data_IF_374465225786
#
_entry.id   IF_374465225786
#
_cell.length_a   1.000
_cell.length_b   1.000
_cell.length_c   1.000
_cell.angle_alpha   90.00
_cell.angle_beta   90.00
_cell.angle_gamma   90.00
#
_symmetry.space_group_name_H-M   'P 1'
#
loop_
_entity.id
_entity.type
_entity.pdbx_description
1 polymer ?
#
# COMPACT_ATOMS: atom_id res chain seq x y z
N UNK A 1 31.11 -13.40 30.87
CA UNK A 1 30.85 -13.36 29.58
C UNK A 1 29.68 -14.85 29.17
N UNK A 2 28.82 -14.56 29.56
CA UNK A 2 27.86 -15.95 29.82
C UNK A 2 26.89 -15.45 28.43
N UNK A 3 27.32 -16.54 27.63
CA UNK A 3 26.53 -16.56 25.68
C UNK A 3 25.28 -16.91 26.48
N UNK A 4 24.20 -15.73 25.67
CA UNK A 4 23.18 -15.94 24.79
C UNK A 4 22.77 -17.02 23.62
N UNK A 5 22.68 -18.02 24.07
CA UNK A 5 22.28 -19.26 23.30
C UNK A 5 20.90 -19.79 23.51
N UNK A 6 19.90 -20.38 22.97
CA UNK A 6 18.65 -20.45 23.28
C UNK A 6 17.57 -19.49 23.76
N UNK A 7 16.76 -19.03 22.82
CA UNK A 7 15.48 -18.37 22.75
C UNK A 7 14.55 -18.47 21.76
N UNK A 8 15.22 -19.40 20.81
CA UNK A 8 13.91 -19.24 19.28
C UNK A 8 13.24 -20.42 19.58
N UNK A 9 13.01 -20.83 20.67
CA UNK A 9 12.02 -22.53 20.49
C UNK A 9 10.44 -22.25 21.03
N UNK A 10 10.33 -21.00 21.97
CA UNK A 10 9.66 -21.49 23.15
C UNK A 10 7.92 -20.00 22.91
N UNK A 11 8.16 -19.22 21.78
CA UNK A 11 7.35 -18.00 21.24
C UNK A 11 6.42 -18.59 20.77
N UNK A 12 6.34 -19.69 19.81
CA UNK A 12 5.36 -20.01 18.57
C UNK A 12 4.18 -21.06 19.75
N UNK A 13 4.96 -21.90 20.68
CA UNK A 13 3.90 -22.37 20.93
C UNK A 13 2.83 -22.02 22.11
N UNK A 14 2.78 -20.93 22.21
CA UNK A 14 1.68 -20.16 23.41
C UNK A 14 1.14 -19.60 23.18
N UNK A 15 0.89 -19.08 21.71
CA UNK A 15 -0.05 -18.39 20.86
C UNK A 15 -1.67 -19.20 20.49
N UNK A 16 -1.68 -20.42 20.94
CA UNK A 16 -2.58 -21.20 20.19
C UNK A 16 -3.83 -21.47 20.64
N UNK A 17 -4.38 -21.26 21.92
CA UNK A 17 -5.55 -20.67 22.63
C UNK A 17 -6.43 -19.64 22.31
N UNK A 18 -6.47 -19.38 22.15
CA UNK A 18 -7.97 -17.76 22.20
C UNK A 18 -8.48 -18.37 21.01
N UNK A 19 -10.01 -18.48 20.94
CA UNK A 19 -11.13 -19.18 20.10
C UNK A 19 -11.38 -17.56 19.68
N UNK A 20 -12.20 -17.58 18.42
CA UNK A 20 -13.07 -17.15 17.60
C UNK A 20 -13.37 -15.81 16.95
N UNK A 21 -13.35 -16.10 15.41
CA UNK A 21 -13.85 -15.32 14.38
C UNK A 21 -13.18 -14.38 13.50
N UNK A 22 -12.71 -14.30 12.88
CA UNK A 22 -13.01 -13.32 11.25
C UNK A 22 -12.23 -12.44 10.78
N UNK A 23 -11.57 -12.98 10.09
CA UNK A 23 -11.02 -11.16 8.84
C UNK A 23 -11.43 -12.19 7.11
N UNK A 24 -11.41 -10.86 6.45
CA UNK A 24 -10.80 -10.60 5.44
C UNK A 24 -9.57 -10.11 5.13
N UNK A 25 -8.76 -10.88 4.23
CA UNK A 25 -7.47 -10.50 3.60
C UNK A 25 -7.36 -9.73 2.27
N UNK A 26 -6.87 -8.57 2.57
CA UNK A 26 -6.41 -7.28 2.01
C UNK A 26 -6.95 -6.98 0.28
N UNK A 27 -8.22 -6.15 0.58
CA UNK A 27 -8.63 -4.83 -0.30
C UNK A 27 -9.07 -4.38 1.24
N UNK A 28 -8.76 -3.07 0.80
CA UNK A 28 -9.72 -2.23 1.58
C UNK A 28 -11.38 -2.40 1.48
N UNK A 29 -11.73 -2.96 2.56
CA UNK A 29 -13.60 -3.36 2.60
C UNK A 29 -14.26 -1.85 2.63
N UNK A 30 -15.49 -2.09 1.85
CA UNK A 30 -16.64 -1.48 2.20
C UNK A 30 -17.40 -2.13 3.46
N UNK A 31 -16.89 -1.80 4.72
CA UNK A 31 -18.15 -2.71 5.29
C UNK A 31 -17.31 -2.79 6.94
N UNK A 32 -16.66 -1.55 7.55
CA UNK A 32 -16.88 -0.97 8.72
C UNK A 32 -16.60 0.59 8.98
N UNK A 33 -17.20 1.47 8.62
CA UNK A 33 -17.27 2.80 8.20
C UNK A 33 -16.70 3.88 9.20
N UNK A 34 -15.85 3.13 10.71
CA UNK A 34 -15.88 4.14 11.14
C UNK A 34 -14.50 5.31 10.79
N UNK A 35 -13.85 4.09 10.44
CA UNK A 35 -12.02 4.48 10.00
C UNK A 35 -11.53 4.05 8.56
N UNK A 36 -11.72 5.25 7.57
CA UNK A 36 -10.78 4.78 6.41
C UNK A 36 -9.39 5.09 6.62
N UNK A 37 -8.89 3.69 5.56
CA UNK A 37 -7.39 3.91 4.89
C UNK A 37 -6.82 5.65 4.98
N UNK A 38 -7.53 6.12 4.17
CA UNK A 38 -7.61 7.54 3.53
C UNK A 38 -8.48 8.22 4.80
N UNK A 39 -7.80 8.95 5.53
CA UNK A 39 -8.77 9.55 7.21
C UNK A 39 -9.42 10.72 6.10
N UNK A 40 -9.59 11.27 5.49
CA UNK A 40 -10.08 12.29 4.82
C UNK A 40 -11.67 11.94 4.08
N UNK A 41 -11.59 10.54 3.79
CA UNK A 41 -13.07 9.75 3.82
C UNK A 41 -13.54 9.44 4.94
N UNK A 42 -13.70 9.38 6.00
CA UNK A 42 -14.30 9.43 7.07
C UNK A 42 -15.30 10.59 6.88
N UNK A 43 -16.56 10.23 7.08
CA UNK A 43 -17.84 11.10 7.46
C UNK A 43 -18.46 10.52 9.08
N UNK A 44 -18.44 11.98 9.33
CA UNK A 44 -18.80 12.05 10.74
C UNK A 44 -20.09 13.01 11.04
N UNK A 45 -20.37 13.49 9.58
CA UNK A 45 -21.72 14.29 9.79
C UNK A 45 -23.11 14.14 10.44
N UNK A 46 -23.21 12.42 10.56
CA UNK A 46 -24.57 12.21 11.30
C UNK A 46 -24.56 12.76 12.73
N UNK A 47 -23.24 12.85 13.33
CA UNK A 47 -23.14 13.68 14.64
C UNK A 47 -23.62 14.87 14.26
N UNK A 48 -24.46 15.71 13.63
CA UNK A 48 -25.06 16.86 13.30
C UNK A 48 -26.28 16.60 14.59
N UNK A 49 -26.58 15.39 14.94
CA UNK A 49 -27.47 14.75 15.78
C UNK A 49 -26.89 14.39 16.65
N UNK A 50 -26.89 15.14 17.83
CA UNK A 50 -26.59 14.20 19.26
C UNK A 50 -26.87 13.19 20.00
N UNK A 51 -28.10 12.69 19.41
CA UNK A 51 -28.40 11.52 19.93
C UNK A 51 -28.15 10.26 19.20
N UNK A 52 -27.28 10.65 17.94
CA UNK A 52 -26.30 9.29 17.42
C UNK A 52 -24.88 9.20 18.13
N UNK A 53 -24.66 10.11 19.19
CA UNK A 53 -22.94 9.62 20.15
C UNK A 53 -23.60 8.62 20.60
N UNK A 54 -22.84 7.85 19.91
CA UNK A 54 -22.41 6.52 20.85
C UNK A 54 -20.54 5.80 21.46
N UNK A 55 -19.81 7.21 20.90
CA UNK A 55 -18.29 6.67 21.31
C UNK A 55 -17.73 8.04 22.30
N UNK A 56 -16.58 8.34 22.99
CA UNK A 56 -16.35 9.34 23.66
C UNK A 56 -15.53 9.94 22.78
N UNK A 57 -15.21 9.54 21.48
CA UNK A 57 -14.29 10.31 20.18
C UNK A 57 -15.30 11.08 19.51
N UNK A 58 -16.74 10.92 19.90
CA UNK A 58 -17.80 11.82 18.96
C UNK A 58 -17.44 13.33 19.24
N UNK A 59 -17.28 13.07 20.66
CA UNK A 59 -17.01 14.62 21.42
C UNK A 59 -16.10 15.57 20.07
N UNK A 60 -15.15 15.26 19.38
CA UNK A 60 -14.17 15.87 18.74
C UNK A 60 -14.69 15.49 17.28
N UNK A 61 -15.64 15.06 16.76
CA UNK A 61 -16.04 14.36 15.43
C UNK A 61 -16.61 15.35 14.62
N UNK A 62 -17.62 16.04 15.37
CA UNK A 62 -19.19 17.19 15.07
C UNK A 62 -18.98 18.52 15.79
N UNK A 63 -17.78 19.09 15.63
CA UNK A 63 -17.60 20.39 16.14
C UNK A 63 -18.26 21.64 15.84
N UNK A 64 -19.36 21.92 15.81
CA UNK A 64 -20.21 22.79 15.24
C UNK A 64 -19.42 24.75 15.03
N UNK A 65 -19.21 24.98 14.29
CA UNK A 65 -18.29 26.54 13.63
C UNK A 65 -19.51 27.28 13.64
N UNK A 66 -20.58 27.37 12.72
CA UNK A 66 -21.92 27.99 12.49
C UNK A 66 -22.71 27.27 11.41
N UNK A 67 -23.43 28.01 11.55
CA UNK A 67 -24.78 28.00 10.11
C UNK A 67 -24.45 28.52 8.87
N UNK A 68 -24.02 28.56 7.78
CA UNK A 68 -24.06 29.73 6.47
C UNK A 68 -25.39 29.54 5.80
N UNK A 69 -25.42 30.17 5.08
CA UNK A 69 -26.36 30.12 3.61
C UNK A 69 -26.15 28.59 3.20
N UNK A 70 -25.06 28.38 3.02
CA UNK A 70 -24.68 27.16 2.62
C UNK A 70 -24.23 25.97 3.07
N UNK A 71 -25.08 25.69 4.33
CA UNK A 71 -24.66 24.28 4.72
C UNK A 71 -24.14 25.11 6.17
N UNK A 72 -24.03 23.95 6.69
CA UNK A 72 -23.43 23.52 8.15
C UNK A 72 -22.05 23.62 8.16
N UNK A 73 -21.61 24.50 9.04
CA UNK A 73 -19.68 24.78 9.08
C UNK A 73 -19.58 23.97 10.33
N UNK A 74 -18.25 22.57 10.48
CA UNK A 74 -17.82 22.09 11.23
C UNK A 74 -16.39 21.58 11.32
N UNK A 75 -15.75 21.13 12.09
CA UNK A 75 -14.66 20.71 12.10
C UNK A 75 -14.97 19.42 12.70
N UNK A 76 -14.07 18.25 12.51
CA UNK A 76 -14.08 16.85 12.67
C UNK A 76 -12.43 16.81 12.64
N UNK A 77 -12.16 16.33 13.86
CA UNK A 77 -10.96 16.04 15.00
C UNK A 77 -10.21 14.23 14.51
N UNK A 78 -9.76 13.89 14.41
CA UNK A 78 -9.03 12.06 14.53
C UNK A 78 -7.83 12.23 14.86
N UNK A 79 -7.27 10.92 14.56
CA UNK A 79 -6.03 10.49 14.93
C UNK A 79 -5.47 9.43 14.81
N UNK A 80 -4.56 8.51 14.48
CA UNK A 80 -3.70 7.01 14.07
C UNK A 80 -2.49 7.26 15.28
N UNK A 81 -2.40 6.58 16.02
CA UNK A 81 -1.01 6.24 16.49
C UNK A 81 -1.06 4.44 16.25
N UNK A 82 0.09 4.42 15.57
CA UNK A 82 0.83 2.59 15.73
C UNK A 82 1.89 2.68 16.09
N UNK A 83 2.43 1.44 16.78
CA UNK A 83 3.44 0.79 17.52
C UNK A 83 3.43 -0.24 16.96
N UNK A 84 4.34 -0.57 16.34
CA UNK A 84 5.39 -1.87 15.56
C UNK A 84 6.51 -2.26 15.70
N UNK A 85 6.54 -3.36 16.31
CA UNK A 85 8.32 -4.25 16.66
C UNK A 85 8.42 -5.00 15.36
N UNK A 86 9.27 -4.51 14.74
CA UNK A 86 10.03 -5.40 13.42
C UNK A 86 11.27 -6.46 14.14
N UNK A 87 11.65 -7.39 13.97
CA UNK A 87 12.78 -8.30 14.16
C UNK A 87 13.28 -8.61 12.45
N UNK A 88 13.85 -8.11 11.79
CA UNK A 88 14.36 -8.50 10.31
C UNK A 88 15.82 -8.89 10.32
N UNK A 89 16.06 -10.22 9.63
CA UNK A 89 17.10 -10.66 9.71
C UNK A 89 17.39 -11.03 7.97
N UNK A 90 18.74 -10.90 7.83
CA UNK A 90 19.06 -10.35 6.90
C UNK A 90 18.59 -9.88 5.66
N UNK A 91 17.66 -8.03 6.08
CA UNK A 91 17.32 -7.50 5.10
C UNK A 91 17.72 -7.05 4.25
N UNK A 92 16.92 -6.83 2.58
CA UNK A 92 17.84 -6.78 1.48
C UNK A 92 18.18 -8.08 0.67
N UNK A 93 17.82 -9.13 1.57
CA UNK A 93 18.64 -10.24 1.53
C UNK A 93 20.05 -10.48 1.80
N UNK A 94 20.23 -9.90 3.10
CA UNK A 94 21.31 -9.76 3.61
C UNK A 94 22.80 -8.88 2.42
N UNK A 95 21.85 -8.57 1.08
CA UNK A 95 23.15 -8.16 0.43
C UNK A 95 23.56 -6.50 0.72
N UNK A 96 22.91 -5.92 2.05
CA UNK A 96 23.08 -4.54 2.29
C UNK A 96 23.61 -4.71 3.65
N UNK A 97 24.50 -4.21 4.47
CA UNK A 97 24.14 -4.01 6.30
C UNK A 97 23.13 -3.32 6.50
N UNK A 98 22.36 -3.16 7.49
CA UNK A 98 22.87 -4.58 8.58
C UNK A 98 22.47 -6.06 8.21
N UNK A 99 23.32 -6.81 9.02
CA UNK A 99 22.61 -8.62 9.02
C UNK A 99 21.43 -8.81 9.70
N UNK A 100 21.01 -8.01 10.57
CA UNK A 100 19.72 -8.22 11.62
C UNK A 100 19.53 -6.84 12.19
N UNK A 101 18.49 -6.92 12.32
CA UNK A 101 17.55 -6.13 13.62
C UNK A 101 16.88 -6.30 13.89
N UNK A 102 16.11 -5.52 15.18
CA UNK A 102 15.25 -5.38 16.04
C UNK A 102 14.99 -3.89 16.64
N UNK A 103 13.87 -3.51 16.03
CA UNK A 103 13.41 -2.22 16.42
C UNK A 103 11.80 -1.98 16.27
N UNK A 104 11.65 -0.44 17.18
CA UNK A 104 10.14 -0.39 17.42
C UNK A 104 9.93 0.95 16.27
N UNK A 105 8.86 0.89 15.54
CA UNK A 105 8.18 2.01 14.49
C UNK A 105 7.16 2.98 15.49
N UNK A 106 7.42 3.65 15.86
CA UNK A 106 6.70 4.55 16.35
C UNK A 106 5.82 5.65 14.91
N UNK A 107 4.48 5.42 14.91
CA UNK A 107 3.84 6.60 13.86
C UNK A 107 2.67 7.27 14.83
N UNK A 108 2.41 8.68 15.08
CA UNK A 108 1.36 9.10 15.27
C UNK A 108 1.17 9.98 14.07
N UNK A 109 -0.39 10.11 13.78
CA UNK A 109 -0.76 10.99 12.81
C UNK A 109 -2.04 11.68 13.51
N UNK A 110 -2.15 12.90 13.51
CA UNK A 110 -3.37 13.75 13.62
C UNK A 110 -3.82 14.51 12.39
N UNK A 111 -5.18 14.51 12.25
CA UNK A 111 -5.94 14.93 11.02
C UNK A 111 -7.09 16.23 11.90
N UNK A 112 -7.43 17.05 11.02
CA UNK A 112 -8.36 17.94 11.02
C UNK A 112 -9.08 18.41 9.75
N UNK A 113 -10.58 18.18 10.04
CA UNK A 113 -11.02 18.06 8.34
C UNK A 113 -12.37 19.34 8.85
N UNK A 114 -11.94 20.36 8.11
CA UNK A 114 -13.18 21.42 8.46
C UNK A 114 -14.09 22.24 6.64
N UNK A 115 -15.33 21.59 7.42
CA UNK A 115 -16.41 21.86 6.47
C UNK A 115 -16.82 23.01 6.83
N UNK A 116 -16.36 24.04 5.87
CA UNK A 116 -16.92 25.24 5.42
C UNK A 116 -18.10 25.68 5.17
N UNK A 117 -18.14 24.83 4.31
CA UNK A 117 -19.70 24.65 3.82
C UNK A 117 -20.06 23.68 3.17
N UNK A 118 -21.39 23.31 2.28
CA UNK A 118 -22.00 22.23 1.24
C UNK A 118 -20.49 22.00 0.44
N UNK A 119 -20.33 23.18 -0.12
CA UNK A 119 -19.47 23.31 -1.40
C UNK A 119 -17.66 23.51 -1.06
N UNK A 120 -17.68 23.95 0.21
CA UNK A 120 -16.10 24.25 0.48
C UNK A 120 -15.48 23.35 1.52
N UNK A 121 -14.15 22.41 1.39
CA UNK A 121 -13.55 21.86 2.88
C UNK A 121 -12.21 21.79 2.43
N UNK A 122 -11.88 21.75 3.73
CA UNK A 122 -10.10 21.82 3.75
C UNK A 122 -10.07 20.59 4.81
N UNK A 123 -8.79 19.99 4.56
CA UNK A 123 -8.24 18.88 5.44
C UNK A 123 -7.18 19.09 5.42
N UNK A 124 -6.10 18.50 6.78
CA UNK A 124 -4.64 18.47 7.15
C UNK A 124 -4.86 17.36 7.75
N UNK A 125 -3.29 16.54 8.03
CA UNK A 125 -2.90 15.60 8.29
C UNK A 125 -1.26 16.21 9.07
N UNK A 126 -1.25 16.11 10.19
CA UNK A 126 0.65 15.86 10.65
C UNK A 126 0.72 14.80 10.49
N UNK A 127 1.61 13.87 10.74
CA UNK A 127 2.76 12.88 10.89
C UNK A 127 4.07 12.95 11.74
N UNK A 128 4.18 11.94 12.80
CA UNK A 128 5.35 11.98 13.26
C UNK A 128 5.55 10.86 13.25
N UNK A 129 7.18 10.14 12.73
CA UNK A 129 7.33 8.67 12.49
C UNK A 129 8.54 8.60 13.28
N UNK A 130 8.61 7.80 13.79
CA UNK A 130 10.43 7.25 14.78
C UNK A 130 10.54 6.15 14.58
N UNK A 131 11.96 5.68 14.74
CA UNK A 131 12.38 4.33 14.59
C UNK A 131 13.56 4.11 15.81
N UNK A 132 13.01 3.43 17.07
CA UNK A 132 13.81 3.28 18.01
C UNK A 132 14.30 1.95 18.46
N UNK A 133 15.96 1.99 18.45
CA UNK A 133 16.49 0.80 19.07
C UNK A 133 17.47 -0.35 18.22
N UNK A 134 17.22 0.32 16.71
CA UNK A 134 18.28 0.28 16.08
C UNK A 134 19.35 -0.28 16.00
N UNK A 135 20.10 -0.46 15.13
CA UNK A 135 21.58 -0.95 15.04
C UNK A 135 21.93 -0.28 13.25
N UNK A 136 21.23 -0.67 12.11
CA UNK A 136 21.52 -0.92 10.92
C UNK A 136 21.26 0.67 10.37
N UNK A 137 21.38 0.91 9.24
CA UNK A 137 21.05 2.20 8.25
C UNK A 137 19.51 2.33 8.07
N UNK A 138 18.90 3.28 8.61
CA UNK A 138 17.76 3.68 8.39
C UNK A 138 17.05 3.77 7.06
N UNK A 139 15.77 3.81 6.96
CA UNK A 139 15.46 4.17 5.73
C UNK A 139 14.75 4.94 5.85
N UNK A 140 14.29 5.59 4.64
CA UNK A 140 13.86 7.69 4.55
C UNK A 140 12.36 6.35 4.63
N UNK A 141 12.24 5.65 4.43
CA UNK A 141 10.89 5.40 4.97
C UNK A 141 10.06 4.81 6.43
N UNK A 142 11.41 5.13 7.30
CA UNK A 142 11.39 4.87 8.76
C UNK A 142 10.81 5.82 9.50
N UNK A 143 11.67 7.14 8.92
CA UNK A 143 11.77 8.40 10.16
C UNK A 143 11.08 9.87 9.18
N UNK A 144 10.72 10.23 9.80
CA UNK A 144 10.07 11.64 9.53
C UNK A 144 9.65 12.24 10.42
N UNK A 145 10.34 13.42 11.42
CA UNK A 145 10.02 14.12 12.65
C UNK A 145 9.11 15.41 12.05
N UNK A 146 7.41 15.34 12.73
CA UNK A 146 6.43 16.18 12.44
C UNK A 146 6.57 16.77 11.35
N UNK A 147 5.95 16.34 10.08
CA UNK A 147 5.80 16.88 9.21
C UNK A 147 4.05 16.92 8.73
N UNK A 148 3.86 17.94 7.78
CA UNK A 148 2.65 18.12 7.32
C UNK A 148 2.51 17.10 5.76
N UNK A 149 1.89 15.91 5.77
CA UNK A 149 1.69 14.81 5.37
C UNK A 149 0.35 14.93 4.65
N UNK A 150 -0.84 15.93 5.41
CA UNK A 150 -1.51 16.27 4.17
C UNK A 150 -1.92 17.37 4.29
N UNK A 151 -2.58 18.33 3.29
CA UNK A 151 -2.98 19.64 3.11
C UNK A 151 -3.88 20.05 2.25
N UNK A 152 -5.25 19.87 1.71
CA UNK A 152 -5.75 20.03 0.65
C UNK A 152 -7.04 21.09 0.73
N UNK A 153 -7.52 21.62 0.07
CA UNK A 153 -8.87 22.32 -0.14
C UNK A 153 -9.51 21.11 -1.82
N UNK A 154 -11.00 21.25 -1.16
CA UNK A 154 -11.65 20.51 -1.85
C UNK A 154 -12.80 21.72 -2.06
N UNK A 155 -12.72 21.94 -3.66
CA UNK A 155 -14.18 22.78 -4.04
C UNK A 155 -15.29 21.78 -4.82
N UNK A 156 -16.48 21.86 -4.46
CA UNK A 156 -17.62 20.96 -5.23
C UNK A 156 -18.85 21.88 -5.48
N UNK A 157 -18.65 22.98 -6.48
CA UNK A 157 -19.33 23.86 -7.28
C UNK A 157 -21.05 23.52 -7.18
N UNK A 158 -21.62 24.12 -7.19
CA UNK A 158 -23.46 23.46 -7.16
C UNK A 158 -23.44 23.80 -8.70
N UNK A 159 -24.34 22.44 -8.46
CA UNK A 159 -24.18 21.53 -9.72
C UNK A 159 -26.06 21.94 -9.88
N UNK A 160 -27.35 22.10 -10.57
CA UNK A 160 -27.92 21.55 -11.62
C UNK A 160 -28.87 20.61 -12.22
N UNK A 161 -27.92 19.76 -12.34
CA UNK A 161 -27.78 18.44 -12.76
C UNK A 161 -27.49 16.78 -11.55
N UNK A 162 -27.61 17.62 -10.08
CA UNK A 162 -27.23 16.93 -8.89
C UNK A 162 -25.55 17.01 -8.11
N UNK A 163 -25.07 15.44 -8.08
CA UNK A 163 -23.48 15.58 -8.16
C UNK A 163 -22.80 16.59 -8.79
N UNK A 164 -21.81 17.08 -8.15
CA UNK A 164 -20.60 18.10 -9.18
C UNK A 164 -19.36 17.21 -8.75
N UNK A 165 -18.34 17.50 -9.89
CA UNK A 165 -16.97 17.24 -9.66
C UNK A 165 -16.35 17.83 -8.57
N UNK A 166 -15.61 17.04 -7.82
CA UNK A 166 -14.97 17.89 -6.94
C UNK A 166 -13.76 18.01 -7.12
N UNK A 167 -13.20 19.05 -6.99
CA UNK A 167 -11.66 19.57 -7.18
C UNK A 167 -11.12 20.23 -6.76
N UNK A 168 -9.83 19.31 -6.46
CA UNK A 168 -8.65 19.13 -5.09
C UNK A 168 -7.49 19.69 -5.30
N UNK A 169 -7.18 20.96 -4.43
CA UNK A 169 -5.33 21.54 -4.87
C UNK A 169 -5.04 21.20 -3.53
N UNK A 170 -3.93 20.17 -3.52
CA UNK A 170 -2.59 20.71 -2.37
C UNK A 170 -2.21 19.32 -2.38
N UNK A 171 -1.77 18.94 -1.31
CA UNK A 171 -0.89 17.96 -0.56
C UNK A 171 -2.45 16.51 -0.26
N UNK A 172 -2.10 15.51 -0.99
CA UNK A 172 -3.00 14.16 -0.47
C UNK A 172 -2.15 12.71 -0.44
N UNK A 173 -2.83 12.10 -0.20
CA UNK A 173 -2.43 10.37 -0.27
C UNK A 173 -3.44 10.16 -1.33
N UNK A 174 -2.71 9.01 -2.16
CA UNK A 174 -3.76 8.96 -3.36
C UNK A 174 -3.54 7.29 -3.60
N UNK A 175 -4.64 6.60 -3.53
CA UNK A 175 -5.03 5.12 -3.43
C UNK A 175 -5.69 4.80 -4.51
N UNK A 176 -5.25 3.84 -5.80
CA UNK A 176 -5.89 3.38 -6.52
C UNK A 176 -6.32 1.95 -7.12
N UNK A 177 -7.59 1.63 -7.25
CA UNK A 177 -7.98 -0.09 -7.79
C UNK A 177 -6.98 -1.04 -6.57
N UNK A 178 -6.30 -2.37 -7.09
CA UNK A 178 -5.73 -2.91 -6.08
C UNK A 178 -4.29 -2.15 -5.37
N UNK A 179 -4.14 -0.91 -5.39
CA UNK A 179 -2.73 -0.41 -4.78
C UNK A 179 -1.61 -1.20 -5.79
N UNK A 180 -1.53 -1.58 -7.06
CA UNK A 180 -0.74 -2.27 -7.80
C UNK A 180 0.03 -1.25 -8.32
N UNK A 181 -0.30 -0.01 -8.77
CA UNK A 181 0.27 1.30 -9.22
C UNK A 181 0.42 2.03 -8.40
N UNK A 182 -0.07 3.11 -8.15
CA UNK A 182 -0.82 4.28 -6.58
C UNK A 182 -1.06 3.88 -5.47
N UNK A 183 -0.48 4.30 -4.75
CA UNK A 183 -0.85 3.48 -3.12
C UNK A 183 -0.35 4.40 -2.52
N UNK A 184 -0.74 4.04 -0.83
CA UNK A 184 0.00 4.96 0.30
C UNK A 184 0.77 4.53 0.62
N UNK A 185 1.22 3.70 0.68
CA UNK A 185 2.72 2.70 1.07
C UNK A 185 2.40 2.36 2.53
N UNK A 186 1.42 1.68 3.03
CA UNK A 186 0.80 1.51 4.50
C UNK A 186 1.50 0.79 5.38
N UNK A 187 2.21 -0.43 4.64
CA UNK A 187 3.44 -1.35 5.44
C UNK A 187 4.70 -0.55 5.98
N UNK A 188 5.71 0.42 5.61
CA UNK A 188 6.18 1.58 5.65
C UNK A 188 6.10 2.06 6.74
N UNK A 189 6.61 3.16 7.50
CA UNK A 189 6.49 3.61 8.90
C UNK A 189 6.16 4.68 7.91
N UNK A 190 6.84 6.03 6.95
CA UNK A 190 6.61 6.88 6.82
C UNK A 190 5.22 6.82 5.46
N UNK A 191 4.23 7.21 5.47
CA UNK A 191 3.43 7.15 3.95
C UNK A 191 3.44 7.98 3.31
N UNK A 192 2.99 7.69 1.57
CA UNK A 192 2.59 8.15 0.34
C UNK A 192 2.12 9.22 0.15
N UNK A 193 2.71 10.53 -0.05
CA UNK A 193 1.73 11.89 -0.28
C UNK A 193 2.46 12.40 -1.78
N UNK A 194 1.26 13.02 -2.54
CA UNK A 194 1.76 13.63 -3.52
C UNK A 194 1.07 15.23 -3.16
N UNK A 195 1.63 16.34 -3.91
CA UNK A 195 1.52 17.39 -3.96
C UNK A 195 0.72 17.81 -5.71
N UNK A 196 -0.33 18.16 -5.81
CA UNK A 196 -1.07 18.71 -7.35
C UNK A 196 -2.29 19.14 -6.99
N UNK A 197 -2.84 18.55 -7.72
CA UNK A 197 -4.46 18.67 -8.52
C UNK A 197 -4.85 17.27 -8.94
N UNK A 198 -6.45 17.28 -8.47
CA UNK A 198 -7.28 16.13 -8.80
C UNK A 198 -8.47 16.68 -9.00
N UNK A 199 -9.20 15.78 -9.98
CA UNK A 199 -11.15 15.97 -10.16
C UNK A 199 -11.54 15.18 -9.92
N UNK A 200 -12.39 14.49 -9.35
CA UNK A 200 -13.29 13.45 -9.14
C UNK A 200 -14.64 13.76 -8.95
N UNK A 201 -15.12 13.05 -9.89
CA UNK A 201 -16.21 12.83 -10.35
C UNK A 201 -16.91 11.66 -10.27
N UNK A 202 -18.25 11.06 -10.09
CA UNK A 202 -19.15 10.35 -9.91
C UNK A 202 -20.36 10.06 -10.36
N UNK A 203 -20.83 9.16 -11.28
CA UNK A 203 -22.56 8.72 -12.17
C UNK A 203 -22.88 7.59 -11.43
N UNK A 204 -23.55 7.35 -10.46
CA UNK A 204 -24.23 6.29 -9.89
C UNK A 204 -23.01 5.43 -9.10
N UNK A 205 -22.79 4.70 -9.75
CA UNK A 205 -21.70 3.55 -9.38
C UNK A 205 -20.55 3.65 -9.65
N UNK A 206 -20.13 4.64 -11.35
CA UNK A 206 -19.19 4.85 -12.00
C UNK A 206 -18.52 6.18 -11.21
N UNK A 207 -16.72 6.11 -11.39
CA UNK A 207 -16.19 7.35 -10.53
C UNK A 207 -15.40 7.70 -11.72
N UNK A 208 -14.84 8.67 -11.77
CA UNK A 208 -13.57 9.23 -13.01
C UNK A 208 -12.84 10.34 -11.44
N UNK A 209 -11.30 9.72 -11.47
CA UNK A 209 -10.42 10.93 -11.19
C UNK A 209 -9.46 11.28 -12.10
N UNK A 210 -9.40 12.13 -12.77
CA UNK A 210 -8.26 13.00 -13.08
C UNK A 210 -7.02 13.49 -12.46
N UNK A 211 -5.71 13.17 -12.82
CA UNK A 211 -4.56 13.93 -11.97
C UNK A 211 -3.72 14.69 -12.65
N UNK A 212 -3.41 15.20 -11.49
CA UNK A 212 -1.74 15.85 -12.00
C UNK A 212 -0.70 16.15 -10.99
N UNK A 213 0.08 15.13 -10.47
CA UNK A 213 0.70 15.59 -9.21
C UNK A 213 1.78 15.19 -9.11
N UNK A 214 2.43 15.33 -8.05
CA UNK A 214 4.49 14.74 -7.99
C UNK A 214 4.52 14.61 -6.41
N UNK A 215 4.69 13.45 -6.44
CA UNK A 215 5.65 12.61 -5.03
C UNK A 215 6.05 13.77 -4.27
N UNK A 216 6.00 13.27 -3.06
CA UNK A 216 7.32 14.24 -1.92
C UNK A 216 8.58 13.73 -1.74
N UNK A 217 9.46 14.11 -1.79
CA UNK A 217 11.05 13.83 -1.10
C UNK A 217 11.00 13.72 0.71
N UNK A 218 10.48 12.77 0.64
CA UNK A 218 10.79 12.33 2.32
C UNK A 218 11.79 12.27 2.66
N UNK A 219 12.13 13.73 3.69
CA UNK A 219 13.25 13.85 4.62
C UNK A 219 13.24 13.30 5.99
N UNK A 220 14.35 13.45 7.39
CA UNK A 220 13.99 13.25 8.41
C UNK A 220 13.94 13.98 9.75
N UNK A 221 13.93 15.47 9.10
CA UNK A 221 13.87 16.67 9.88
C UNK A 221 12.21 16.96 10.42
N UNK A 222 11.91 18.76 10.22
CA UNK A 222 10.51 18.81 11.06
C UNK A 222 10.55 19.78 9.90
N UNK A 223 9.36 19.64 9.39
CA UNK A 223 9.05 20.17 8.17
C UNK A 223 9.85 20.82 7.01
N UNK A 224 10.23 19.65 6.98
CA UNK A 224 11.67 19.53 5.21
C UNK A 224 11.06 18.64 4.37
N UNK A 225 9.98 18.12 4.55
CA UNK A 225 9.65 17.20 3.17
C UNK A 225 9.06 18.29 2.29
N UNK A 226 9.64 18.20 1.02
CA UNK A 226 9.40 18.74 -0.14
C UNK A 226 8.71 18.39 -1.53
N UNK A 227 8.61 19.14 -2.34
CA UNK A 227 8.10 18.70 -3.75
C UNK A 227 8.93 17.46 -4.84
N UNK A 228 8.66 16.83 -4.86
CA UNK A 228 9.73 16.22 -5.94
C UNK A 228 9.92 16.84 -7.33
N UNK A 229 10.39 17.66 -7.47
CA UNK A 229 10.34 18.10 -8.56
C UNK A 229 10.99 17.44 -9.67
N UNK A 230 11.75 16.29 -10.01
CA UNK A 230 12.45 15.13 -10.92
C UNK A 230 10.97 14.27 -11.09
N UNK A 231 10.11 13.70 -10.49
CA UNK A 231 9.39 12.98 -10.65
C UNK A 231 7.40 13.73 -10.83
N UNK A 232 6.86 13.40 -12.01
CA UNK A 232 5.43 13.30 -12.00
C UNK A 232 4.85 12.49 -12.36
N UNK A 233 3.52 12.88 -12.19
CA UNK A 233 2.70 11.46 -12.25
C UNK A 233 0.95 12.14 -12.72
N UNK A 234 0.67 11.92 -13.94
CA UNK A 234 -0.52 12.71 -14.64
C UNK A 234 -1.32 11.24 -14.97
N UNK A 235 -3.05 11.50 -15.05
CA UNK A 235 -3.73 10.00 -15.65
C UNK A 235 -5.07 11.01 -15.37
N UNK A 236 -5.89 9.28 -15.89
CA UNK A 236 -7.18 9.52 -15.90
C UNK A 236 -7.15 7.97 -15.41
N UNK A 237 -8.57 7.72 -14.37
CA UNK A 237 -8.94 6.47 -13.75
C UNK A 237 -9.90 6.70 -13.75
N UNK A 238 -10.86 5.51 -14.66
CA UNK A 238 -12.32 5.45 -14.52
C UNK A 238 -12.49 3.76 -13.78
N UNK A 239 -13.55 4.02 -13.20
CA UNK A 239 -14.00 2.78 -12.24
C UNK A 239 -15.70 2.61 -12.47
N UNK A 240 -16.19 1.57 -13.33
CA UNK A 240 -17.35 1.63 -13.78
C UNK A 240 -18.23 0.01 -13.28
N UNK A 241 -19.15 -0.41 -13.27
CA UNK A 241 -19.96 -1.17 -12.78
C UNK A 241 -20.16 -1.68 -14.63
N UNK A 242 -19.38 -3.46 -14.90
CA UNK A 242 -20.04 -3.93 -15.86
C UNK A 242 -21.42 -4.39 -15.56
N UNK A 243 -22.16 -4.60 -14.45
CA UNK A 243 -22.71 -6.01 -14.30
C UNK A 243 -23.04 -6.00 -12.84
N UNK A 244 -24.18 -6.99 -12.38
CA UNK A 244 -24.45 -6.85 -11.17
C UNK A 244 -23.02 -7.26 -9.81
N UNK A 245 -22.35 -8.23 -10.34
CA UNK A 245 -21.45 -8.75 -10.03
C UNK A 245 -19.51 -8.91 -10.46
N UNK A 246 -19.92 -7.51 -11.44
CA UNK A 246 -18.84 -7.23 -12.18
C UNK A 246 -18.56 -5.50 -11.85
N UNK A 247 -17.25 -5.50 -11.91
CA UNK A 247 -16.74 -4.18 -11.84
C UNK A 247 -15.37 -3.68 -12.52
N UNK A 248 -15.13 -2.78 -13.33
CA UNK A 248 -14.62 -2.63 -14.37
C UNK A 248 -13.33 -1.53 -14.12
N UNK A 249 -12.24 -1.45 -13.70
CA UNK A 249 -11.26 0.15 -13.63
C UNK A 249 -10.69 -0.05 -15.46
N UNK A 250 -10.47 1.24 -15.96
CA UNK A 250 -9.65 1.29 -16.90
C UNK A 250 -9.39 2.87 -16.74
N UNK A 251 -8.01 2.84 -16.90
CA UNK A 251 -6.81 3.75 -16.81
C UNK A 251 -5.77 3.93 -17.68
N UNK A 252 -5.53 5.72 -17.75
CA UNK A 252 -3.72 5.82 -18.79
C UNK A 252 -3.22 6.67 -17.15
N UNK A 253 -1.92 6.09 -17.33
CA UNK A 253 -0.63 7.32 -16.51
C UNK A 253 0.30 7.69 -17.09
N UNK A 254 0.57 8.29 -17.49
CA UNK A 254 1.48 9.14 -17.09
C UNK A 254 2.42 9.58 -16.63
N UNK A 255 3.81 9.19 -16.44
CA UNK A 255 4.65 9.11 -15.59
C UNK A 255 5.93 9.55 -16.37
N UNK A 256 6.62 10.87 -15.61
CA UNK A 256 8.14 10.48 -15.62
C UNK A 256 9.38 11.32 -14.16
N UNK A 257 10.46 11.28 -14.73
CA UNK A 257 11.20 10.91 -13.98
C UNK A 257 12.74 11.16 -14.26
N UNK A 258 13.19 12.26 -13.99
CA UNK A 258 14.68 12.76 -14.98
C UNK A 258 15.75 11.96 -14.04
N UNK A 259 15.70 11.08 -12.76
CA UNK A 259 17.23 10.30 -12.62
C UNK A 259 16.87 9.26 -12.78
N UNK A 260 15.95 8.06 -13.20
CA UNK A 260 15.29 6.61 -13.43
C UNK A 260 16.76 6.11 -14.08
N UNK A 261 16.97 4.70 -13.69
CA UNK A 261 18.24 4.07 -13.65
C UNK A 261 17.83 2.89 -14.21
N UNK A 262 18.10 2.33 -15.37
CA UNK A 262 18.40 1.32 -16.49
C UNK A 262 19.60 0.96 -16.85
N UNK A 263 20.18 -0.21 -17.10
CA UNK A 263 21.19 -1.07 -17.58
C UNK A 263 22.36 -0.39 -16.96
N UNK A 264 22.53 -0.10 -15.70
CA UNK A 264 23.52 1.08 -15.02
C UNK A 264 23.54 2.39 -15.58
N UNK A 265 22.39 2.88 -16.76
CA UNK A 265 22.65 4.23 -17.28
C UNK A 265 21.46 4.70 -16.04
N UNK A 266 21.70 6.50 -15.69
CA UNK A 266 21.11 7.39 -15.34
C UNK A 266 20.32 8.30 -16.54
N UNK A 267 19.46 8.64 -16.16
CA UNK A 267 18.30 9.64 -17.30
C UNK A 267 16.89 10.14 -17.02
N UNK A 268 16.21 10.53 -18.13
CA UNK A 268 14.83 10.90 -18.22
C UNK A 268 14.35 9.66 -18.71
N UNK A 269 13.70 9.43 -18.02
CA UNK A 269 12.16 7.89 -18.15
C UNK A 269 10.68 9.19 -18.53
N UNK A 270 10.44 8.30 -19.38
CA UNK A 270 8.95 9.18 -19.94
C UNK A 270 8.14 7.93 -20.28
N UNK A 271 7.26 7.71 -19.29
CA UNK A 271 6.74 6.26 -19.41
C UNK A 271 4.83 6.48 -19.77
N UNK A 272 4.01 5.61 -20.42
CA UNK A 272 2.87 5.79 -20.58
C UNK A 272 2.47 4.32 -20.26
N UNK A 273 1.77 4.64 -19.59
CA UNK A 273 0.80 3.09 -18.68
C UNK A 273 -0.68 3.14 -18.88
N UNK A 274 -1.19 1.87 -19.52
CA UNK A 274 -2.51 1.88 -20.14
C UNK A 274 -2.67 0.75 -19.67
N UNK A 275 -3.96 0.39 -18.45
CA UNK A 275 -4.33 -1.12 -17.77
C UNK A 275 -6.03 -0.48 -17.68
N UNK A 276 -5.92 -2.30 -17.60
CA UNK A 276 -7.36 -2.56 -16.78
C UNK A 276 -7.71 -3.34 -15.95
N UNK A 277 -8.37 -3.33 -15.10
CA UNK A 277 -8.58 -4.63 -14.30
C UNK A 277 -10.10 -5.15 -13.95
N UNK A 278 -10.19 -6.33 -14.35
CA UNK A 278 -11.43 -6.62 -13.63
C UNK A 278 -12.36 -7.41 -12.81
N UNK A 279 -13.06 -6.90 -11.44
CA UNK A 279 -13.16 -7.32 -10.22
C UNK A 279 -14.58 -7.59 -9.48
N UNK A 280 -14.92 -8.77 -9.07
CA UNK A 280 -16.10 -8.54 -8.44
C UNK A 280 -16.10 -9.81 -7.55
N UNK A 281 -16.96 -10.09 -6.90
CA UNK A 281 -17.45 -11.49 -5.84
C UNK A 281 -19.23 -11.55 -6.15
N UNK A 282 -19.38 -13.28 -5.96
CA UNK A 282 -20.30 -13.70 -6.22
C UNK A 282 -20.65 -15.14 -5.17
N UNK A 283 -20.99 -15.53 -4.69
CA UNK A 283 -21.59 -16.63 -3.61
C UNK A 283 -20.47 -17.29 -3.01
N UNK A 284 -19.37 -16.49 -1.96
CA UNK A 284 -18.41 -17.03 -1.80
C UNK A 284 -17.47 -16.86 -3.05
N UNK A 285 -17.25 -16.76 -3.91
CA UNK A 285 -16.28 -16.54 -4.92
C UNK A 285 -16.36 -14.79 -4.96
N UNK A 286 -14.85 -14.73 -5.15
CA UNK A 286 -14.14 -13.61 -5.06
C UNK A 286 -12.51 -13.73 -6.45
N UNK A 287 -13.11 -12.38 -7.05
CA UNK A 287 -11.90 -11.97 -8.07
C UNK A 287 -11.12 -10.65 -8.67
N UNK A 288 -9.73 -10.67 -8.87
CA UNK A 288 -9.36 -9.20 -9.33
C UNK A 288 -8.43 -9.83 -10.34
N UNK A 289 -8.25 -9.50 -11.61
CA UNK A 289 -7.37 -9.52 -12.78
C UNK A 289 -7.35 -8.16 -12.98
N UNK A 290 -6.29 -8.22 -13.22
CA UNK A 290 -5.42 -6.85 -13.93
C UNK A 290 -4.55 -6.65 -15.06
N UNK A 291 -4.29 -6.07 -15.95
CA UNK A 291 -2.87 -5.98 -17.04
C UNK A 291 -2.67 -4.75 -17.17
N UNK A 292 -1.22 -4.37 -17.69
CA UNK A 292 -1.11 -3.28 -18.05
C UNK A 292 -0.09 -3.06 -18.73
N UNK A 293 0.23 -2.05 -19.68
CA UNK A 293 0.87 -2.19 -21.09
C UNK A 293 1.50 -0.42 -20.58
N UNK A 294 3.02 -0.95 -20.62
CA UNK A 294 3.91 0.32 -20.81
C UNK A 294 4.84 0.98 -21.65
N UNK A 295 4.58 1.63 -22.50
CA UNK A 295 5.27 2.52 -23.58
C UNK A 295 5.58 3.78 -23.14
N UNK A 296 7.22 4.50 -23.82
CA UNK A 296 7.68 5.30 -23.83
C UNK A 296 9.01 5.49 -23.73
N UNK A 297 9.95 6.31 -23.55
CA UNK A 297 11.04 6.32 -23.62
C UNK A 297 12.17 6.80 -22.46
N UNK A 298 13.46 6.02 -22.49
CA UNK A 298 14.39 5.94 -21.61
C UNK A 298 15.83 7.01 -21.85
N UNK A 299 16.10 7.75 -22.19
CA UNK A 299 17.46 8.39 -22.77
C UNK A 299 17.08 8.07 -24.44
N UNK A 300 17.47 7.53 -25.01
CA UNK A 300 17.41 6.79 -26.20
C UNK A 300 16.79 5.56 -26.83
N UNK A 301 16.68 4.96 -25.87
CA UNK A 301 15.65 3.76 -25.76
C UNK A 301 14.11 3.47 -25.44
N UNK A 302 13.79 3.09 -26.61
CA UNK A 302 12.27 2.65 -26.38
C UNK A 302 11.94 2.16 -24.82
N UNK A 303 10.68 2.22 -24.53
CA UNK A 303 10.17 1.49 -23.20
C UNK A 303 8.95 0.22 -24.01
N UNK A 304 9.04 -0.56 -23.43
CA UNK A 304 8.36 -1.42 -24.06
C UNK A 304 7.95 -2.94 -22.70
N UNK A 305 6.88 -2.56 -21.72
CA UNK A 305 6.82 -3.58 -20.84
C UNK A 305 5.78 -3.54 -20.56
N UNK A 306 4.91 -4.73 -19.76
CA UNK A 306 3.90 -5.12 -19.12
C UNK A 306 3.99 -5.78 -17.92
N UNK A 307 2.54 -5.96 -17.50
CA UNK A 307 2.33 -6.55 -16.37
C UNK A 307 0.94 -7.10 -16.38
N UNK A 308 0.68 -8.28 -15.66
CA UNK A 308 -0.56 -9.34 -15.67
C UNK A 308 -0.47 -9.50 -14.49
N UNK A 309 -1.77 -9.44 -13.51
CA UNK A 309 -2.17 -9.67 -12.26
C UNK A 309 -3.31 -10.10 -12.04
N UNK A 310 -3.57 -11.16 -10.92
CA UNK A 310 -5.04 -11.85 -10.97
C UNK A 310 -4.77 -12.65 -9.53
N UNK A 311 -5.82 -12.88 -8.60
CA UNK A 311 -6.33 -12.81 -7.75
C UNK A 311 -7.56 -13.78 -7.42
N UNK A 312 -7.75 -15.52 -7.40
CA UNK A 312 -9.00 -15.51 -7.34
C UNK A 312 -8.95 -16.33 -6.01
N UNK A 313 -10.72 -16.38 -5.55
CA UNK A 313 -11.04 -17.29 -4.12
C UNK A 313 -12.36 -17.56 -4.05
N UNK A 314 -12.40 -18.54 -3.25
CA UNK A 314 -13.80 -19.09 -2.51
C UNK A 314 -13.66 -19.14 -1.10
N UNK A 315 -14.44 -18.41 -0.74
CA UNK A 315 -14.93 -18.67 0.78
C UNK A 315 -15.89 -19.39 1.11
N UNK A 316 -15.81 -20.40 2.05
CA UNK A 316 -16.77 -21.41 2.42
C UNK A 316 -17.61 -20.93 3.63
N UNK A 317 -18.83 -20.22 3.28
CA UNK A 317 -19.42 -19.35 3.81
C UNK A 317 -20.07 -19.91 5.15
N UNK A 318 -21.01 -21.43 4.92
CA UNK A 318 -21.43 -22.37 5.79
C UNK A 318 -20.24 -22.63 6.51
N UNK A 319 -19.09 -23.16 6.21
CA UNK A 319 -18.31 -24.06 7.60
C UNK A 319 -18.05 -22.99 8.26
N UNK A 320 -17.44 -23.45 9.29
CA UNK A 320 -16.88 -22.77 10.49
C UNK A 320 -15.60 -22.05 10.17
N UNK A 321 -15.33 -20.94 10.75
CA UNK A 321 -14.33 -20.13 10.59
C UNK A 321 -14.24 -19.64 8.90
N UNK A 322 -15.35 -20.15 8.29
CA UNK A 322 -15.02 -19.22 6.92
C UNK A 322 -14.06 -19.26 6.33
N UNK A 323 -13.83 -20.62 6.40
CA UNK A 323 -12.23 -20.66 5.03
C UNK A 323 -12.67 -19.94 4.26
N UNK A 324 -11.50 -19.37 3.84
CA UNK A 324 -11.29 -19.12 2.35
C UNK A 324 -10.16 -19.60 1.62
N UNK A 325 -9.94 -20.55 0.39
CA UNK A 325 -8.62 -20.86 -0.61
C UNK A 325 -8.99 -19.73 -1.67
N UNK A 326 -7.51 -19.44 -1.70
CA UNK A 326 -7.51 -18.43 -2.65
C UNK A 326 -5.93 -18.98 -3.14
N UNK A 327 -5.81 -18.51 -4.50
CA UNK A 327 -4.57 -18.44 -5.32
C UNK A 327 -4.09 -16.64 -6.13
N UNK A 328 -3.11 -16.60 -5.80
CA UNK A 328 -2.77 -14.69 -6.20
C UNK A 328 -1.42 -15.19 -7.28
N UNK A 329 -1.31 -14.38 -8.33
CA UNK A 329 -0.47 -14.90 -9.07
C UNK A 329 -0.31 -12.94 -9.83
N UNK A 330 0.81 -12.88 -10.29
CA UNK A 330 1.75 -11.36 -10.74
C UNK A 330 2.65 -12.00 -12.08
N UNK A 331 2.90 -11.27 -13.06
CA UNK A 331 4.03 -11.14 -13.88
C UNK A 331 4.19 -10.15 -14.96
N UNK A 332 5.36 -9.51 -14.04
CA UNK A 332 5.85 -8.54 -14.45
C UNK A 332 7.17 -8.25 -15.11
N UNK A 333 7.16 -7.90 -16.76
CA UNK A 333 8.11 -8.10 -17.56
C UNK A 333 9.75 -7.48 -17.26
N UNK A 334 10.64 -7.71 -17.22
CA UNK A 334 11.81 -7.55 -17.68
C UNK A 334 12.75 -6.89 -18.44
N UNK A 335 13.61 -6.52 -18.53
CA UNK A 335 14.88 -6.01 -19.43
C UNK A 335 15.66 -7.02 -20.24
N UNK A 336 15.35 -7.35 -21.64
CA UNK A 336 16.06 -7.72 -22.22
C UNK A 336 17.51 -7.64 -22.79
N UNK A 337 18.45 -7.48 -22.62
CA UNK A 337 19.96 -6.98 -22.82
C UNK A 337 20.30 -7.08 -24.21
N UNK A 338 19.82 -7.94 -24.97
CA UNK A 338 19.75 -8.11 -26.36
C UNK A 338 18.79 -7.50 -27.51
N UNK A 339 18.29 -6.51 -26.85
CA UNK A 339 17.42 -5.80 -27.54
C UNK A 339 17.61 -4.16 -27.38
N UNK A 340 17.01 -3.14 -28.23
CA UNK A 340 17.14 -1.99 -27.93
C UNK A 340 15.97 -1.49 -26.83
N UNK A 341 15.20 -2.11 -26.86
CA UNK A 341 14.18 -1.36 -25.76
C UNK A 341 14.57 -1.85 -24.41
N UNK A 342 14.01 -1.00 -23.60
CA UNK A 342 14.28 -1.09 -21.87
C UNK A 342 12.79 -2.31 -21.90
N UNK A 343 12.70 -3.21 -21.27
CA UNK A 343 12.00 -4.30 -20.67
C UNK A 343 11.39 -4.33 -19.47
N UNK A 344 12.00 -3.59 -18.73
CA UNK A 344 11.52 -3.64 -17.13
C UNK A 344 10.68 -2.99 -16.73
N UNK A 345 9.32 -3.86 -16.26
CA UNK A 345 8.33 -3.09 -15.89
C UNK A 345 8.53 -1.93 -14.80
N UNK A 346 7.67 -1.12 -14.92
CA UNK A 346 7.88 -0.16 -13.52
C UNK A 346 6.59 0.22 -12.83
N UNK A 347 5.77 -0.26 -11.68
CA UNK A 347 4.88 -0.04 -11.15
C UNK A 347 4.79 1.68 -10.15
N UNK A 348 6.03 2.69 -10.38
CA UNK A 348 5.70 3.79 -10.01
C UNK A 348 5.73 3.44 -8.50
N UNK A 349 4.60 3.99 -7.83
CA UNK A 349 4.04 3.97 -6.77
C UNK A 349 3.57 2.82 -5.99
N UNK A 350 3.72 1.55 -6.18
CA UNK A 350 2.80 0.47 -5.40
C UNK A 350 2.94 0.11 -3.79
N UNK A 351 2.29 -0.39 -3.63
CA UNK A 351 1.53 -1.10 -2.30
C UNK A 351 3.37 -1.78 -1.77
N UNK A 352 2.92 -1.28 -0.37
CA UNK A 352 4.88 -1.95 0.33
C UNK A 352 3.75 -2.76 1.58
N UNK A 353 4.23 -3.94 1.67
CA UNK A 353 4.41 -5.01 0.79
C UNK A 353 3.90 -5.43 -0.60
N UNK A 354 4.60 -5.62 -1.31
CA UNK A 354 3.72 -5.84 -2.85
C UNK A 354 3.72 -7.06 -3.04
N UNK A 355 4.42 -8.16 -2.87
CA UNK A 355 3.95 -9.73 -2.49
C UNK A 355 3.72 -10.59 -1.41
N UNK A 356 4.29 -10.92 -0.70
CA UNK A 356 4.15 -11.26 0.30
C UNK A 356 4.49 -10.77 1.47
N UNK A 357 5.04 -11.29 2.76
CA UNK A 357 5.35 -9.92 3.95
C UNK A 357 6.42 -9.02 4.20
N UNK A 358 7.68 -10.13 3.82
CA UNK A 358 8.38 -9.39 4.06
C UNK A 358 8.87 -8.06 3.37
N UNK A 359 8.55 -7.80 2.45
CA UNK A 359 8.70 -6.42 1.44
C UNK A 359 9.71 -6.23 0.48
N UNK A 360 10.44 -7.70 0.24
CA UNK A 360 11.76 -7.61 -0.71
C UNK A 360 11.73 -7.23 -2.10
N UNK A 361 10.79 -7.22 -2.64
CA UNK A 361 10.58 -7.18 -4.20
C UNK A 361 9.75 -6.13 -4.46
N UNK A 362 9.35 -5.46 -5.72
CA UNK A 362 9.00 -4.81 -6.34
C UNK A 362 8.06 -5.22 -7.81
N UNK A 363 6.99 -5.53 -8.48
CA UNK A 363 6.80 -6.14 -9.60
C UNK A 363 7.74 -5.74 -10.77
N UNK A 364 8.75 -5.59 -10.97
CA UNK A 364 9.74 -5.63 -11.79
C UNK A 364 10.69 -6.73 -12.13
N UNK A 365 11.17 -7.46 -13.44
CA UNK A 365 11.48 -8.18 -14.00
C UNK A 365 10.69 -9.97 -12.87
N UNK A 366 9.83 -10.06 -12.56
CA UNK A 366 9.59 -10.89 -11.66
C UNK A 366 7.99 -11.60 -12.23
N UNK A 367 7.63 -12.79 -11.88
CA UNK A 367 6.63 -13.85 -11.72
C UNK A 367 6.43 -14.16 -10.57
N UNK A 368 5.17 -14.51 -9.81
CA UNK A 368 4.73 -15.11 -8.75
C UNK A 368 3.78 -16.22 -9.20
N UNK A 369 4.14 -17.09 -8.01
CA UNK A 369 2.49 -17.82 -7.66
C UNK A 369 2.25 -18.13 -6.25
N UNK A 370 1.17 -17.38 -5.74
CA UNK A 370 1.03 -17.42 -4.11
C UNK A 370 -0.60 -18.55 -4.31
N UNK A 371 -0.49 -19.35 -3.61
CA UNK A 371 -1.45 -20.06 -2.85
C UNK A 371 -1.97 -19.14 -1.79
N UNK A 372 -2.57 -19.15 -1.09
CA UNK A 372 -3.77 -18.04 0.16
C UNK A 372 -4.67 -19.44 0.60
N UNK A 373 -4.57 -19.33 2.30
CA UNK A 373 -5.85 -19.73 2.58
C UNK A 373 -5.69 -18.73 3.93
N UNK A 374 -7.04 -18.36 3.84
CA UNK A 374 -7.82 -17.72 5.49
C UNK A 374 -8.31 -18.05 6.18
N UNK A 375 -8.64 -17.62 7.29
CA UNK A 375 -9.56 -18.27 8.00
C UNK A 375 -9.90 -17.20 9.18
N UNK A 376 -11.23 -17.38 9.74
CA UNK A 376 -11.84 -16.89 10.67
C UNK A 376 -12.01 -17.85 12.35
N UNK A 377 -10.62 -17.46 12.76
CA UNK A 377 -10.34 -18.36 13.97
C UNK A 377 -11.51 -17.74 15.74
N UNK A 378 -11.90 -16.19 15.07
CA UNK A 378 -12.67 -15.49 16.28
C UNK A 378 -13.61 -14.78 14.98
N UNK A 379 -14.36 -13.68 15.19
CA UNK A 379 -15.19 -12.79 15.11
C UNK A 379 -14.80 -11.73 14.50
N UNK A 380 -13.62 -11.18 15.21
CA UNK A 380 -13.13 -9.78 15.47
C UNK A 380 -11.08 -10.54 14.83
N UNK A 381 -11.14 -11.88 14.95
CA UNK A 381 -9.89 -12.17 13.97
C UNK A 381 -9.62 -12.02 12.91
N UNK A 382 -8.54 -12.46 12.41
CA UNK A 382 -8.04 -12.57 10.77
C UNK A 382 -6.63 -13.60 10.74
N UNK A 383 -6.56 -14.84 9.82
CA UNK A 383 -5.61 -15.30 9.89
C UNK A 383 -5.25 -15.45 8.91
N UNK A 384 -4.11 -15.25 7.92
CA UNK A 384 -3.57 -15.62 6.77
C UNK A 384 -2.86 -16.33 6.42
N UNK A 385 -2.29 -17.43 5.56
CA UNK A 385 -1.62 -18.25 5.63
C UNK A 385 -0.80 -17.97 4.07
N UNK A 386 0.26 -17.80 3.75
CA UNK A 386 0.74 -17.87 2.01
C UNK A 386 1.72 -18.25 1.80
N UNK A 387 1.94 -19.06 0.70
CA UNK A 387 3.05 -19.50 0.36
C UNK A 387 3.49 -19.32 -1.12
N UNK A 388 4.32 -18.10 -1.19
CA UNK A 388 4.32 -17.25 -2.87
C UNK A 388 6.09 -18.10 -3.11
N UNK A 389 5.97 -18.42 -4.41
CA UNK A 389 7.01 -18.94 -4.77
C UNK A 389 7.42 -18.11 -6.36
N UNK A 390 8.92 -17.30 -6.29
CA UNK A 390 9.22 -16.01 -7.35
C UNK A 390 10.07 -16.28 -8.04
N UNK A 391 10.15 -15.95 -9.45
CA UNK A 391 10.58 -16.57 -10.08
C UNK A 391 11.27 -14.88 -11.39
N UNK A 392 12.64 -14.75 -11.71
CA UNK A 392 12.69 -13.30 -12.70
C UNK A 392 12.47 -13.43 -14.17
N UNK A 393 11.53 -13.00 -14.87
CA UNK A 393 10.92 -13.04 -16.25
C UNK A 393 11.95 -12.92 -17.13
N UNK A 394 13.05 -12.18 -17.16
CA UNK A 394 14.40 -11.90 -17.36
C UNK A 394 15.49 -12.72 -16.84
N UNK A 395 16.21 -13.41 -17.75
CA UNK A 395 17.85 -13.69 -16.94
C UNK A 395 18.46 -12.68 -16.82
N UNK A 396 18.78 -11.66 -18.24
CA UNK A 396 19.54 -10.56 -18.49
C UNK A 396 19.38 -9.38 -17.84
N UNK A 397 18.14 -9.26 -16.48
CA UNK A 397 17.72 -7.87 -15.59
C UNK A 397 17.81 -8.67 -14.44
N UNK A 398 17.99 -7.56 -13.61
CA UNK A 398 17.86 -7.56 -11.73
C UNK A 398 16.96 -7.84 -11.52
N UNK A 399 16.85 -8.06 -9.84
CA UNK A 399 15.82 -8.04 -9.31
C UNK A 399 15.74 -6.20 -8.56
N UNK A 400 14.43 -5.67 -8.86
CA UNK A 400 14.40 -5.03 -7.79
C UNK A 400 13.83 -4.63 -6.34
N UNK A 401 13.80 -3.98 -5.72
CA UNK A 401 13.45 -3.62 -4.19
C UNK A 401 12.61 -2.51 -4.63
N UNK A 402 12.12 -1.17 -3.15
CA UNK A 402 11.40 -0.23 -3.72
C UNK A 402 12.31 0.83 -4.06
N UNK A 403 11.17 1.72 -4.41
CA UNK A 403 11.68 2.78 -5.48
C UNK A 403 12.74 2.35 -6.81
N UNK A 404 12.42 1.10 -7.47
CA UNK A 404 12.57 0.86 -8.61
C UNK A 404 14.14 0.48 -8.21
N UNK A 405 14.91 0.16 -7.56
CA UNK A 405 16.45 0.00 -7.21
C UNK A 405 16.97 -1.68 -6.65
N UNK A 406 17.34 -1.64 -8.11
CA UNK A 406 18.32 -3.22 -8.42
C UNK A 406 19.33 -3.96 -7.22
N UNK A 407 18.62 -4.82 -7.21
CA UNK A 407 19.84 -5.01 -6.15
C UNK A 407 21.45 -5.76 -7.04
N UNK A 408 22.50 -5.76 -6.21
CA UNK A 408 23.42 -5.65 -6.39
C UNK A 408 23.90 -7.17 -6.85
N UNK A 409 24.43 -7.11 -8.06
CA UNK A 409 25.03 -8.27 -8.95
C UNK A 409 23.54 -9.39 -9.53
N UNK A 410 22.54 -9.12 -9.29
CA UNK A 410 21.45 -9.92 -9.08
C UNK A 410 21.05 -10.09 -10.91
N UNK A 411 21.49 -8.97 -11.91
CA UNK A 411 21.43 -9.17 -13.40
C UNK A 411 22.99 -9.86 -13.86
N UNK A 412 23.17 -10.74 -12.78
CA UNK A 412 24.91 -11.52 -13.22
C UNK A 412 24.42 -12.82 -13.21
N UNK A 413 23.72 -13.10 -12.64
CA UNK A 413 22.95 -14.57 -11.75
C UNK A 413 22.60 -15.24 -13.16
N UNK A 414 22.78 -16.61 -13.18
CA UNK A 414 21.90 -17.95 -14.11
C UNK A 414 20.61 -18.11 -13.86
N UNK A 415 20.66 -18.24 -12.07
CA UNK A 415 19.31 -18.85 -11.75
C UNK A 415 18.33 -17.99 -12.06
N UNK A 416 17.18 -18.64 -12.41
CA UNK A 416 15.81 -17.94 -12.75
C UNK A 416 14.55 -17.92 -11.33
N UNK A 417 15.11 -18.65 -10.48
CA UNK A 417 14.11 -18.75 -9.17
C UNK A 417 15.01 -18.24 -8.18
N UNK A 418 14.10 -17.04 -8.22
CA UNK A 418 14.19 -15.86 -6.95
C UNK A 418 14.31 -16.68 -5.61
N UNK A 419 12.98 -17.17 -4.82
CA UNK A 419 12.89 -17.95 -3.93
C UNK A 419 11.34 -18.37 -3.70
N UNK A 420 11.41 -18.20 -1.96
CA UNK A 420 9.85 -19.14 -1.75
C UNK A 420 9.58 -17.86 -0.46
N UNK A 421 8.74 -17.48 -0.05
CA UNK A 421 8.38 -16.97 1.37
C UNK A 421 7.03 -17.81 1.69
N UNK A 422 7.29 -17.99 2.72
CA UNK A 422 5.82 -18.37 3.73
C UNK A 422 5.86 -17.83 5.03
N UNK A 423 4.48 -17.17 4.70
CA UNK A 423 3.93 -16.24 5.61
C UNK A 423 2.85 -16.32 6.67
N UNK A 424 2.24 -15.85 7.36
CA UNK A 424 1.45 -15.96 8.73
C UNK A 424 0.94 -14.69 8.76
N UNK A 425 -0.07 -13.94 8.48
CA UNK A 425 -0.50 -13.06 9.40
C UNK A 425 -1.65 -12.86 10.11
N UNK A 426 -1.73 -12.53 11.41
CA UNK A 426 -3.11 -12.83 12.31
C UNK A 426 -2.91 -11.53 12.92
N UNK A 427 -4.52 -10.75 12.42
CA UNK A 427 -5.49 -9.71 12.66
C UNK A 427 -6.35 -9.70 13.75
N UNK A 428 -6.39 -9.11 15.00
CA UNK A 428 -7.36 -8.92 15.85
C UNK A 428 -8.05 -7.23 15.86
N UNK A 429 -9.26 -7.28 15.42
CA UNK A 429 -9.93 -6.11 15.63
C UNK A 429 -10.61 -6.19 17.01
N UNK A 430 -9.25 -5.20 18.47
CA UNK A 430 -10.62 -5.41 19.81
C UNK A 430 -11.52 -4.83 19.92
N UNK A 431 -11.79 -3.60 19.14
CA UNK A 431 -12.78 -2.81 19.00
C UNK A 431 -12.46 -1.90 17.95
N UNK A 432 -13.36 -0.97 17.43
CA UNK A 432 -13.77 0.04 16.79
C UNK A 432 -12.28 0.81 16.37
N UNK A 433 -11.52 0.76 17.44
CA UNK A 433 -10.40 1.63 17.18
C UNK A 433 -8.96 1.25 17.39
N UNK A 434 -9.18 0.20 17.88
CA UNK A 434 -7.86 -0.85 18.15
C UNK A 434 -7.51 -1.74 17.38
N UNK A 435 -6.63 -2.04 16.60
CA UNK A 435 -6.37 -3.48 15.63
C UNK A 435 -4.84 -3.65 16.31
N UNK A 436 -4.94 -5.03 16.82
CA UNK A 436 -3.64 -5.88 17.36
C UNK A 436 -3.23 -6.84 16.46
N UNK A 437 -2.08 -6.98 15.96
CA UNK A 437 -1.49 -8.38 15.22
C UNK A 437 -0.38 -8.53 15.45
N UNK A 438 0.33 -9.63 14.63
CA UNK A 438 1.56 -10.28 14.48
C UNK A 438 1.34 -10.90 12.98
N UNK A 439 2.90 -10.94 12.66
CA UNK A 439 3.23 -11.28 10.98
C UNK A 439 4.50 -11.89 11.17
N UNK A 440 4.69 -13.09 10.90
CA UNK A 440 5.70 -14.14 10.58
C UNK A 440 6.15 -14.57 9.31
N UNK A 441 7.58 -14.35 8.53
CA UNK A 441 7.48 -14.50 7.38
C UNK A 441 9.23 -15.17 7.42
N UNK A 442 9.37 -16.11 6.03
CA UNK A 442 10.57 -16.70 6.23
C UNK A 442 10.67 -16.76 4.45
N UNK A 443 11.28 -15.69 4.27
CA UNK A 443 11.81 -15.99 3.03
C UNK A 443 13.16 -16.62 2.95
N UNK A 444 13.16 -18.26 1.79
CA UNK A 444 14.20 -19.11 1.26
C UNK A 444 14.59 -18.75 0.38
N UNK A 445 15.89 -18.08 -0.31
CA UNK A 445 16.73 -17.69 -1.09
C UNK A 445 16.42 -18.79 -2.38
N UNK A 446 16.42 -18.25 -3.33
CA UNK A 446 16.64 -19.78 -4.80
C UNK A 446 18.08 -19.42 -5.19
N UNK A 447 18.10 -19.75 -6.40
CA UNK A 447 19.57 -19.77 -6.93
C UNK A 447 19.70 -18.19 -7.63
N UNK A 448 18.61 -17.72 -7.52
CA UNK A 448 18.94 -16.35 -8.20
C UNK A 448 19.28 -15.54 -7.04
N UNK A 449 19.04 -15.36 -6.13
CA UNK A 449 19.54 -14.94 -5.24
C UNK A 449 20.70 -15.50 -4.47
N UNK A 450 21.05 -16.45 -4.35
CA UNK A 450 22.01 -17.11 -3.72
C UNK A 450 23.55 -17.31 -4.48
N UNK A 451 23.14 -17.15 -6.16
CA UNK A 451 24.32 -16.55 -6.82
C UNK A 451 24.86 -14.97 -6.50
N UNK A 452 23.80 -14.35 -6.64
CA UNK A 452 24.37 -12.75 -5.92
C UNK A 452 25.00 -12.96 -4.34
N UNK A 453 25.12 -14.13 -3.70
CA UNK A 453 25.29 -14.04 -2.09
C UNK A 453 24.57 -13.62 -1.47
N UNK A 454 23.07 -13.35 -1.53
CA UNK A 454 21.71 -13.16 -0.87
C UNK A 454 21.58 -14.38 -0.16
N UNK A 455 21.02 -14.13 1.07
CA UNK A 455 20.89 -15.56 2.39
C UNK A 455 19.52 -15.30 1.96
N UNK A 456 18.69 -16.12 3.02
CA UNK A 456 17.31 -16.63 3.07
C UNK A 456 17.02 -15.12 4.40
N UNK A 457 15.63 -14.77 4.58
CA UNK A 457 15.27 -13.53 5.17
C UNK A 457 14.36 -13.89 6.19
N UNK A 458 14.57 -13.82 7.36
CA UNK A 458 13.27 -14.19 8.39
C UNK A 458 12.45 -12.49 8.80
N UNK A 459 11.19 -12.47 9.11
CA UNK A 459 10.52 -11.69 9.28
C UNK A 459 9.68 -11.48 10.18
N UNK A 460 9.66 -10.68 11.45
CA UNK A 460 8.61 -10.99 12.67
C UNK A 460 8.39 -9.37 12.90
N UNK A 461 6.90 -9.40 13.01
CA UNK A 461 6.22 -8.20 13.83
C UNK A 461 4.92 -8.39 14.73
N UNK A 462 5.42 -7.44 15.63
CA UNK A 462 4.07 -7.05 16.28
C UNK A 462 3.70 -5.65 15.96
N UNK A 463 2.14 -5.65 16.35
CA UNK A 463 1.85 -4.28 16.15
C UNK A 463 0.55 -4.02 16.60
N UNK A 464 0.13 -2.77 17.35
CA UNK A 464 -0.95 -1.99 17.50
C UNK A 464 -1.11 -0.89 17.04
N UNK A 465 -2.40 -0.30 16.69
CA UNK A 465 -3.20 0.66 15.45
C UNK A 465 -4.47 0.82 16.36
N UNK A 466 -4.17 2.19 16.91
CA UNK A 466 -5.47 2.63 17.79
C UNK A 466 -5.65 3.97 16.70
N UNK A 467 -7.28 4.02 16.23
CA UNK A 467 -7.61 5.26 15.61
C UNK A 467 -8.72 5.74 16.59
N UNK A 468 -8.81 7.74 16.45
CA UNK A 468 -9.72 7.93 16.99
C UNK A 468 -10.20 9.36 16.24
#
# INVERSE_FOLDING_TARGET
MPTFRTLTGGLVAGLLLLTSAAARAASPEPGDPTYHGLRYNDDFSYLADPSKSTDPWDAIKYIPIGNGQYGPSYLSLGGELRERVESYQNPNFGLKAPQSDLYLLHRLLLNADVHVTDYVRAFFQLGETERLGDRGVTSTTDIDHLDLLQAFIDVKPPSPLGDAPVFRVGREELLFGFQRLIAVREGPNVRRDFDGVRISDHWGDATIDLLAVRPLNDSSGVFDDHTNMKQELWGAYLTVPVGPVLKADVYWLGYENEAAKYRGLTGVERRQTFGTRLFGETNGFDWNAEAALQQGTFRNHDIRASMLAAIAGYTFQDVPMQPRIGIEGNAASGDNSHTSAIGTFNAMFPRLPYFAETSLLVPANVYDVRPVVSFKPAQDVTAVLGWDTLWRASDTDGLYGSGMVQYANTNKVTGSRVGTELSADVRWRVDQHLIVGAIAAEFLAGPAVQEALGKNVTFLVLFGTYRF
#
